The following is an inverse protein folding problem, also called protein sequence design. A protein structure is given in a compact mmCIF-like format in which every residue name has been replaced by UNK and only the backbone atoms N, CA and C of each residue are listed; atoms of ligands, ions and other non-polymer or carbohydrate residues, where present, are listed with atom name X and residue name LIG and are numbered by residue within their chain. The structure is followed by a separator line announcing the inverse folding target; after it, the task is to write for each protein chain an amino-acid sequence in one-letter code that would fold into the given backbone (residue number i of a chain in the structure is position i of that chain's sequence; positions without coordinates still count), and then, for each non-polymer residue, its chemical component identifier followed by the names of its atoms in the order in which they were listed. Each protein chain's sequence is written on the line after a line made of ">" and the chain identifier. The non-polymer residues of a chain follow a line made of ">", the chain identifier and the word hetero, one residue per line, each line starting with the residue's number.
data_IF_967093549529
#
_entry.id   IF_967093549529
#
_cell.length_a   1.000
_cell.length_b   1.000
_cell.length_c   1.000
_cell.angle_alpha   90.00
_cell.angle_beta   90.00
_cell.angle_gamma   90.00
#
_symmetry.space_group_name_H-M   'P 1'
#
loop_
_entity.id
_entity.type
_entity.pdbx_description
1 polymer ?
#
# COMPACT_ATOMS: atom_id res chain seq x y z
N UNK A 1 -11.30 -11.06 -23.03
CA UNK A 1 -10.50 -11.04 -21.74
C UNK A 1 -10.76 -11.52 -21.04
N UNK A 2 -10.84 -12.16 -19.84
CA UNK A 2 -11.30 -12.78 -18.21
C UNK A 2 -10.53 -12.06 -17.52
N UNK A 3 -10.42 -10.21 -17.51
CA UNK A 3 -9.53 -9.19 -16.03
C UNK A 3 -9.21 -9.95 -15.03
N UNK A 4 -9.86 -11.01 -14.52
CA UNK A 4 -10.39 -11.62 -13.50
C UNK A 4 -8.69 -12.92 -13.27
N UNK A 5 -8.39 -13.13 -14.27
CA UNK A 5 -7.01 -13.72 -14.10
C UNK A 5 -5.93 -13.07 -13.96
N UNK A 6 -5.38 -11.57 -13.58
CA UNK A 6 -4.92 -10.72 -13.03
C UNK A 6 -4.78 -10.90 -11.31
N UNK A 7 -6.05 -11.37 -10.91
CA UNK A 7 -5.88 -12.09 -9.54
C UNK A 7 -5.69 -13.05 -9.25
N UNK A 8 -5.38 -14.00 -9.90
CA UNK A 8 -4.04 -15.08 -10.05
C UNK A 8 -2.52 -15.10 -9.88
N UNK A 9 -2.22 -13.73 -9.62
CA UNK A 9 -1.07 -13.31 -9.80
C UNK A 9 -1.09 -13.42 -8.21
N UNK A 10 0.72 -14.22 -7.24
CA UNK A 10 0.46 -13.86 -5.77
C UNK A 10 1.42 -12.75 -5.70
N UNK A 11 0.24 -11.65 -4.71
CA UNK A 11 1.76 -10.65 -4.91
C UNK A 11 1.93 -10.84 -3.21
N UNK A 12 2.77 -10.45 -2.59
CA UNK A 12 3.23 -9.66 -1.39
C UNK A 12 2.32 -8.11 -0.85
N UNK A 13 2.84 -7.83 0.26
CA UNK A 13 2.41 -6.26 0.51
C UNK A 13 3.15 -5.75 1.52
N UNK A 14 3.54 -4.36 1.03
CA UNK A 14 4.75 -3.97 1.60
C UNK A 14 4.14 -2.04 1.92
N UNK A 15 4.79 -2.02 2.82
CA UNK A 15 4.89 -0.35 3.21
C UNK A 15 6.30 0.37 2.48
N UNK A 16 6.25 0.81 1.21
CA UNK A 16 7.10 2.10 0.58
C UNK A 16 7.35 3.20 1.00
N UNK A 17 8.28 3.13 1.95
CA UNK A 17 8.82 4.60 1.88
C UNK A 17 10.10 5.43 1.36
N UNK A 18 9.79 6.58 1.02
CA UNK A 18 11.02 7.53 1.04
C UNK A 18 10.81 9.29 1.38
N UNK A 19 12.00 9.65 1.19
CA UNK A 19 12.43 11.07 1.69
C UNK A 19 12.87 12.56 0.83
N UNK A 20 12.57 12.92 0.38
CA UNK A 20 12.93 14.33 -0.41
C UNK A 20 12.74 15.62 0.08
N UNK A 21 13.65 16.68 0.76
CA UNK A 21 14.01 17.95 1.22
C UNK A 21 13.03 18.01 2.29
N UNK A 22 13.21 17.26 3.45
CA UNK A 22 13.05 16.90 4.93
C UNK A 22 11.63 16.35 5.14
N UNK A 23 11.12 15.85 3.90
CA UNK A 23 9.91 15.81 3.69
C UNK A 23 9.23 13.64 3.70
N UNK A 24 9.03 13.42 4.81
CA UNK A 24 8.83 11.64 4.74
C UNK A 24 7.45 11.36 4.14
N UNK A 25 7.48 10.03 2.96
CA UNK A 25 6.14 9.91 3.11
C UNK A 25 6.64 8.56 2.95
N UNK A 26 4.69 7.26 2.91
CA UNK A 26 5.07 5.96 2.57
C UNK A 26 3.71 6.07 2.06
N UNK A 27 3.60 4.85 1.31
CA UNK A 27 2.49 3.92 0.91
C UNK A 27 2.67 2.82 0.58
N UNK A 28 1.00 2.09 0.57
CA UNK A 28 0.69 0.55 0.15
C UNK A 28 1.24 0.56 -1.39
N UNK A 29 1.95 -0.64 -1.35
CA UNK A 29 2.32 -1.38 -2.67
C UNK A 29 2.05 -3.10 -2.69
N UNK A 30 1.88 -3.37 -3.76
CA UNK A 30 1.83 -5.13 -3.92
C UNK A 30 2.80 -5.40 -5.37
N UNK A 31 4.30 -4.66 -5.40
CA UNK A 31 4.85 -4.42 -6.89
C UNK A 31 5.87 -4.93 -6.36
N UNK A 32 6.56 -5.00 -5.38
CA UNK A 32 7.77 -5.21 -4.50
C UNK A 32 8.12 -6.58 -5.49
N UNK A 33 9.23 -7.01 -6.07
CA UNK A 33 10.25 -8.01 -6.47
C UNK A 33 11.60 -8.27 -6.43
N UNK A 34 12.09 -9.43 -6.07
CA UNK A 34 13.50 -9.80 -6.36
C UNK A 34 14.02 -9.56 -8.03
N UNK A 35 14.74 -9.21 -9.02
CA UNK A 35 14.78 -9.01 -9.92
C UNK A 35 16.08 -10.00 -10.52
N UNK A 36 16.74 -9.68 -9.50
CA UNK A 36 18.67 -10.51 -9.75
C UNK A 36 18.96 -10.40 -8.38
N UNK A 37 19.84 -11.59 -7.81
CA UNK A 37 20.48 -11.85 -7.29
C UNK A 37 22.11 -10.90 -7.02
N UNK A 38 22.86 -11.40 -7.96
CA UNK A 38 23.67 -11.01 -8.06
C UNK A 38 24.09 -10.00 -9.64
N UNK A 39 24.50 -9.00 -9.68
CA UNK A 39 24.14 -7.80 -8.33
C UNK A 39 22.48 -8.19 -7.70
N UNK A 40 22.54 -7.98 -6.56
CA UNK A 40 20.88 -7.90 -5.70
C UNK A 40 20.45 -6.58 -6.05
N UNK A 41 19.00 -6.90 -6.79
CA UNK A 41 18.06 -5.81 -7.49
C UNK A 41 16.87 -5.76 -7.04
N UNK A 42 16.34 -4.80 -6.99
CA UNK A 42 15.00 -5.00 -6.34
C UNK A 42 13.98 -3.93 -7.72
N UNK A 43 12.69 -4.28 -7.82
CA UNK A 43 11.71 -3.48 -8.74
C UNK A 43 10.47 -3.52 -8.18
N UNK A 44 10.29 -2.22 -7.93
CA UNK A 44 8.70 -1.65 -7.81
C UNK A 44 8.05 -0.86 -8.94
N UNK A 45 6.58 -1.06 -8.70
CA UNK A 45 5.88 -0.38 -10.40
C UNK A 45 4.88 0.23 -9.08
N UNK A 46 5.48 2.09 -9.24
CA UNK A 46 4.40 3.04 -7.97
C UNK A 46 3.85 3.92 -8.92
N UNK A 47 2.52 4.10 -8.58
CA UNK A 47 1.74 4.77 -9.36
C UNK A 47 2.24 6.26 -8.98
N UNK A 48 1.52 7.07 -10.07
CA UNK A 48 2.51 8.78 -10.03
C UNK A 48 1.66 9.11 -9.38
N UNK A 49 -0.06 9.00 -8.47
CA UNK A 49 -0.55 9.49 -7.59
C UNK A 49 0.00 9.76 -6.55
N UNK A 50 0.55 8.81 -6.23
CA UNK A 50 1.62 8.35 -4.90
C UNK A 50 2.46 9.90 -4.78
N UNK A 51 2.48 10.25 -3.68
CA UNK A 51 3.36 11.30 -3.23
C UNK A 51 4.68 10.76 -3.04
N UNK A 52 4.89 9.54 -2.36
CA UNK A 52 6.17 8.39 -2.03
C UNK A 52 6.82 8.44 -3.51
N UNK A 53 5.98 8.12 -4.66
CA UNK A 53 6.33 8.24 -6.08
C UNK A 53 7.44 9.57 -6.07
N UNK A 54 6.69 10.39 -5.75
CA UNK A 54 7.53 11.86 -6.52
C UNK A 54 8.58 12.15 -5.36
N UNK A 55 8.54 11.76 -4.64
CA UNK A 55 9.98 11.91 -3.52
C UNK A 55 10.77 10.84 -3.95
N UNK A 56 10.82 9.21 -4.77
CA UNK A 56 11.50 8.71 -5.24
C UNK A 56 12.01 8.54 -6.08
N UNK A 57 11.49 9.69 -7.04
CA UNK A 57 12.05 10.31 -8.45
C UNK A 57 12.73 11.23 -7.97
N UNK A 58 12.58 12.11 -7.14
CA UNK A 58 13.65 13.29 -6.28
C UNK A 58 15.02 12.73 -5.61
N UNK A 59 14.76 11.41 -4.91
CA UNK A 59 16.18 11.19 -4.09
C UNK A 59 16.44 10.00 -4.19
N UNK A 60 16.17 9.01 -5.52
CA UNK A 60 16.68 8.01 -5.77
C UNK A 60 16.91 6.85 -4.74
N UNK A 61 15.92 6.68 -3.62
CA UNK A 61 16.20 6.10 -3.00
C UNK A 61 14.90 5.94 -1.97
N UNK A 62 14.65 4.42 -1.56
CA UNK A 62 13.66 4.00 -0.98
C UNK A 62 14.02 3.02 -0.18
N UNK A 63 12.92 2.17 0.78
CA UNK A 63 13.10 1.40 1.78
C UNK A 63 11.42 0.78 1.20
N UNK A 64 11.55 -0.89 1.49
CA UNK A 64 10.18 -1.55 1.54
C UNK A 64 10.31 -2.30 2.70
N UNK A 65 8.98 -2.29 3.60
CA UNK A 65 8.80 -2.97 4.35
C UNK A 65 8.11 -4.19 3.75
N UNK A 66 8.39 -4.99 4.37
CA UNK A 66 7.67 -6.37 4.06
C UNK A 66 6.77 -6.57 5.12
N UNK A 67 5.31 -6.61 4.56
CA UNK A 67 4.08 -6.89 6.07
C UNK A 67 4.27 -8.20 6.07
N UNK A 68 4.09 -8.52 7.45
CA UNK A 68 3.74 -10.08 7.68
C UNK A 68 2.27 -10.61 8.28
N UNK A 69 1.66 -11.34 8.10
CA UNK A 69 0.49 -12.14 8.93
C UNK A 69 0.40 -11.34 9.86
N UNK A 70 1.12 -10.84 10.43
CA UNK A 70 1.04 -10.36 12.09
C UNK A 70 0.41 -8.76 11.88
N UNK A 71 0.27 -8.09 10.27
CA UNK A 71 0.06 -6.69 10.38
C UNK A 71 -1.28 -6.13 10.45
N UNK A 72 -1.91 -5.49 11.06
CA UNK A 72 -3.06 -5.06 11.28
C UNK A 72 -3.49 -4.17 10.56
N UNK A 73 -5.05 -3.84 10.03
CA UNK A 73 -5.53 -2.96 8.81
C UNK A 73 -5.27 -1.60 9.06
N UNK A 74 -4.99 -0.86 10.16
CA UNK A 74 -4.77 -0.06 10.71
C UNK A 74 -3.35 0.29 9.82
N UNK A 75 -2.83 -0.10 9.38
CA UNK A 75 -1.28 0.02 8.97
C UNK A 75 -1.44 0.34 7.39
N UNK A 76 -2.68 -0.68 6.79
CA UNK A 76 -2.86 -0.41 5.52
C UNK A 76 -4.02 0.82 5.43
N UNK A 77 -4.93 1.07 6.48
CA UNK A 77 -5.25 2.28 6.29
C UNK A 77 -4.49 3.72 6.58
N UNK A 78 -3.31 3.76 7.43
CA UNK A 78 -2.32 4.87 7.43
C UNK A 78 -1.75 5.23 5.85
N UNK A 79 -1.18 3.65 5.47
CA UNK A 79 -0.14 4.20 4.83
C UNK A 79 -1.17 4.24 3.33
N UNK A 80 -1.87 3.50 3.15
CA UNK A 80 -3.13 3.22 1.76
C UNK A 80 -4.16 4.36 1.80
N UNK A 81 -4.46 4.54 2.65
CA UNK A 81 -6.34 5.49 2.33
C UNK A 81 -5.80 6.96 2.27
N UNK A 82 -4.88 7.57 3.14
CA UNK A 82 -4.34 9.34 2.94
C UNK A 82 -3.21 8.94 2.10
N UNK A 83 -3.60 10.84 1.27
CA UNK A 83 -2.52 11.18 0.65
C UNK A 83 -0.92 11.54 1.65
N UNK A 84 0.17 11.26 1.31
CA UNK A 84 1.64 12.28 1.69
C UNK A 84 1.43 13.36 0.95
N UNK A 85 0.34 14.26 0.02
CA UNK A 85 0.24 15.25 0.12
C UNK A 85 -0.45 16.66 0.83
N UNK A 86 -0.71 16.00 1.79
CA UNK A 86 -1.80 16.83 2.86
C UNK A 86 -2.34 16.20 4.20
N UNK A 87 -1.15 15.40 4.14
CA UNK A 87 -1.06 13.95 5.63
C UNK A 87 -0.02 14.09 6.19
N UNK A 88 0.86 14.32 6.87
CA UNK A 88 2.33 13.81 7.13
C UNK A 88 2.45 12.60 8.27
N UNK A 89 2.51 11.51 7.07
CA UNK A 89 2.45 10.17 8.18
C UNK A 89 2.91 10.05 8.69
N UNK A 90 4.02 10.57 9.13
CA UNK A 90 5.04 10.34 10.17
C UNK A 90 5.30 11.16 11.50
N UNK A 91 4.73 12.09 11.68
CA UNK A 91 4.55 13.17 12.58
C UNK A 91 3.72 12.42 14.10
N UNK A 92 3.26 11.52 13.64
CA UNK A 92 2.76 11.08 14.87
C UNK A 92 2.92 9.13 14.89
N UNK A 93 3.66 8.79 14.15
CA UNK A 93 3.78 7.33 13.83
C UNK A 93 5.03 6.69 14.45
N UNK A 94 4.57 5.74 15.23
CA UNK A 94 5.99 5.38 16.31
C UNK A 94 6.66 4.03 16.39
N UNK A 95 5.91 3.29 15.63
CA UNK A 95 5.89 2.10 15.10
C UNK A 95 6.86 1.86 13.45
N UNK A 96 8.36 2.84 13.55
CA UNK A 96 8.82 3.05 12.43
C UNK A 96 10.32 3.08 13.35
N UNK A 97 11.44 2.89 12.10
CA UNK A 97 12.96 3.31 12.48
C UNK A 97 13.40 3.75 11.63
N UNK A 98 14.62 4.27 11.33
CA UNK A 98 15.48 4.99 10.27
C UNK A 98 16.57 3.93 9.91
N UNK A 99 16.61 3.15 8.88
CA UNK A 99 17.77 3.00 8.27
C UNK A 99 19.07 3.22 8.36
N UNK A 100 20.24 2.66 7.50
CA UNK A 100 21.59 3.46 7.63
C UNK A 100 21.17 4.22 6.37
N UNK A 101 20.63 4.27 5.15
CA UNK A 101 20.01 5.35 4.03
C UNK A 101 19.42 6.66 4.87
N UNK A 102 19.11 6.85 5.94
CA UNK A 102 18.28 7.23 6.59
C UNK A 102 16.48 7.80 6.36
N UNK A 103 16.50 6.62 5.87
CA UNK A 103 14.57 6.51 5.49
C UNK A 103 14.27 5.53 6.57
N UNK A 104 12.74 5.78 6.36
CA UNK A 104 12.33 5.17 7.23
C UNK A 104 11.56 3.65 6.83
N UNK A 105 11.62 2.63 7.68
CA UNK A 105 10.98 1.74 7.38
C UNK A 105 9.90 0.88 8.60
N UNK A 106 9.09 0.71 8.43
CA UNK A 106 7.90 0.07 9.45
C UNK A 106 8.38 -0.97 10.59
N UNK A 107 7.98 -1.12 11.74
CA UNK A 107 8.47 -2.10 12.37
C UNK A 107 7.44 -3.04 13.17
N UNK A 108 5.89 -2.66 13.35
CA UNK A 108 4.89 -3.24 13.55
C UNK A 108 4.14 -4.15 12.63
N UNK A 109 4.01 -5.43 12.38
CA UNK A 109 3.70 -6.34 11.77
C UNK A 109 4.94 -6.43 10.26
N UNK A 110 5.69 -6.03 10.80
CA UNK A 110 6.76 -6.23 9.59
C UNK A 110 7.54 -7.51 10.00
N UNK A 111 7.95 -8.16 8.74
CA UNK A 111 9.11 -9.34 8.91
C UNK A 111 10.18 -9.13 8.21
N UNK A 112 10.32 -8.02 7.25
CA UNK A 112 11.83 -7.47 6.51
C UNK A 112 11.52 -6.44 6.27
N UNK A 113 12.55 -5.83 6.23
CA UNK A 113 12.79 -4.25 5.16
C UNK A 113 14.04 -4.73 4.28
N UNK A 114 13.97 -3.70 3.11
CA UNK A 114 15.09 -3.68 1.91
C UNK A 114 15.05 -2.31 1.71
N UNK A 115 16.44 -1.51 1.76
CA UNK A 115 16.89 -0.65 1.66
C UNK A 115 17.47 -0.31 0.08
N UNK A 116 17.19 0.81 -0.66
CA UNK A 116 17.39 0.52 -2.22
C UNK A 116 17.60 2.07 -2.76
N UNK A 117 18.93 2.15 -3.60
CA UNK A 117 18.94 2.83 -4.71
C UNK A 117 18.65 2.76 -5.85
N UNK A 118 17.88 3.79 -6.72
CA UNK A 118 17.34 3.39 -7.72
C UNK A 118 18.30 3.16 -8.95
N UNK A 119 18.29 2.53 -9.79
CA UNK A 119 19.36 2.27 -11.04
C UNK A 119 18.76 2.81 -12.32
N UNK A 120 17.46 2.37 -12.51
CA UNK A 120 16.39 2.62 -13.78
C UNK A 120 15.24 3.34 -13.38
N UNK A 121 14.65 3.99 -14.28
CA UNK A 121 13.20 4.03 -14.17
C UNK A 121 12.49 3.88 -15.51
N UNK A 122 11.28 3.02 -15.71
CA UNK A 122 10.96 3.13 -16.72
C UNK A 122 9.46 3.43 -16.82
N UNK A 123 8.92 4.47 -17.52
CA UNK A 123 7.56 5.04 -17.70
C UNK A 123 6.43 4.03 -18.07
N UNK A 124 5.36 3.60 -17.25
CA UNK A 124 4.27 2.45 -17.92
C UNK A 124 3.21 3.44 -17.90
N UNK A 125 3.52 4.76 -18.06
CA UNK A 125 1.77 5.22 -18.18
C UNK A 125 1.42 6.01 -16.80
N UNK A 126 0.58 5.43 -16.03
CA UNK A 126 -0.04 5.46 -14.99
C UNK A 126 0.54 5.23 -13.89
N UNK A 127 1.98 4.49 -13.52
CA UNK A 127 2.96 3.68 -13.21
C UNK A 127 4.87 4.01 -13.68
N UNK A 128 5.53 4.06 -12.79
CA UNK A 128 6.43 4.25 -12.94
C UNK A 128 6.79 2.60 -12.46
N UNK A 129 7.48 2.08 -13.19
CA UNK A 129 8.94 1.09 -13.03
C UNK A 129 10.00 1.24 -12.30
N UNK A 130 10.50 0.74 -10.91
CA UNK A 130 11.91 1.34 -10.69
C UNK A 130 12.82 0.15 -10.47
N UNK A 131 14.01 -0.43 -10.96
CA UNK A 131 14.83 -0.97 -10.67
C UNK A 131 16.05 -0.39 -9.74
N UNK A 132 16.08 -0.78 -8.81
CA UNK A 132 17.02 -0.59 -7.64
C UNK A 132 17.77 -1.27 -7.54
N UNK A 133 19.27 -1.38 -7.20
CA UNK A 133 20.18 -1.88 -6.21
C UNK A 133 19.69 -1.81 -4.77
N UNK A 134 20.12 -3.33 -3.97
CA UNK A 134 19.88 -3.33 -2.61
C UNK A 134 20.69 -2.76 -2.16
N UNK A 135 20.88 -1.94 -1.44
CA UNK A 135 22.05 -1.33 -0.18
C UNK A 135 22.29 -2.30 1.32
N UNK A 136 21.12 -2.56 1.76
CA UNK A 136 20.77 -2.73 2.85
C UNK A 136 19.37 -3.74 3.10
N UNK A 137 19.82 -4.69 3.69
CA UNK A 137 18.35 -5.53 4.14
C UNK A 137 18.67 -6.38 5.78
N UNK A 138 17.24 -6.73 5.98
CA UNK A 138 17.34 -7.19 7.68
C UNK A 138 16.11 -8.27 7.51
N UNK A 139 16.09 -9.67 8.27
CA UNK A 139 14.97 -10.24 8.58
C UNK A 139 14.71 -9.13 10.21
N UNK A 140 13.38 -9.06 10.47
CA UNK A 140 13.12 -8.47 11.58
C UNK A 140 12.49 -9.48 12.43
N UNK A 141 11.79 -10.57 12.02
CA UNK A 141 11.00 -11.45 12.95
C UNK A 141 10.78 -12.84 11.55
N UNK A 142 10.30 -14.02 12.39
CA UNK A 142 9.88 -15.12 11.53
C UNK A 142 8.88 -15.35 11.41
N UNK A 143 7.71 -13.97 11.20
CA UNK A 143 6.28 -14.39 11.28
C UNK A 143 5.61 -14.48 9.05
N UNK A 144 5.53 -15.51 9.30
CA UNK A 144 5.32 -15.68 7.33
C UNK A 144 4.73 -14.34 6.81
N UNK A 145 5.02 -14.07 5.40
CA UNK A 145 4.80 -12.70 4.96
C UNK A 145 3.55 -12.66 4.28
N UNK A 146 2.62 -11.67 4.77
CA UNK A 146 0.90 -11.43 4.04
C UNK A 146 1.28 -11.19 2.80
N UNK A 147 0.40 -12.09 2.07
CA UNK A 147 -0.58 -12.08 0.50
C UNK A 147 -1.05 -11.52 0.42
N UNK A 148 -1.11 -10.93 -1.01
CA UNK A 148 -2.63 -9.94 -1.06
C UNK A 148 -3.93 -10.89 -1.01
N UNK A 149 -3.88 -12.42 -1.29
CA UNK A 149 -4.85 -13.05 -0.89
C UNK A 149 -5.42 -12.79 0.81
N UNK A 150 -4.17 -13.30 1.29
CA UNK A 150 -4.56 -13.19 2.85
C UNK A 150 -4.84 -12.00 3.62
N UNK A 151 -4.63 -10.68 2.35
CA UNK A 151 -5.14 -9.39 2.86
C UNK A 151 -6.71 -9.20 2.74
N UNK A 152 -7.36 -9.62 2.15
CA UNK A 152 -8.40 -9.91 1.32
C UNK A 152 -9.50 -10.56 2.56
N UNK A 153 -8.49 -11.55 2.75
CA UNK A 153 -9.59 -13.22 3.25
C UNK A 153 -9.63 -12.62 5.16
N UNK A 154 -8.60 -11.97 5.88
CA UNK A 154 -8.06 -12.11 7.08
C UNK A 154 -7.58 -10.52 7.92
N UNK A 155 -7.25 -10.13 6.94
CA UNK A 155 -6.77 -8.50 7.50
C UNK A 155 -7.58 -7.44 7.50
N UNK A 156 -8.25 -7.60 5.66
CA UNK A 156 -9.60 -6.33 5.56
C UNK A 156 -10.54 -6.72 6.56
N UNK A 157 -11.37 -5.52 7.11
CA UNK A 157 -12.41 -6.22 7.78
C UNK A 157 -13.51 -6.38 6.69
N UNK A 158 -13.60 -7.31 7.29
CA UNK A 158 -15.48 -7.98 6.37
C UNK A 158 -16.53 -6.56 6.64
N UNK A 159 -17.64 -6.54 5.41
CA UNK A 159 -18.82 -5.90 5.29
C UNK A 159 -19.19 -6.87 6.45
N UNK A 160 -20.36 -6.17 7.84
CA UNK A 160 -20.61 -6.72 8.79
C UNK A 160 -22.50 -6.79 7.88
N UNK A 161 -22.52 -8.15 7.94
CA UNK A 161 -23.78 -9.07 7.07
C UNK A 161 -24.40 -8.18 7.40
N UNK A 162 -25.53 -7.67 6.50
CA UNK A 162 -26.80 -6.49 6.94
C UNK A 162 -27.93 -7.39 7.46
N UNK A 163 -28.09 -6.02 9.19
CA UNK A 163 -28.76 -6.28 10.13
C UNK A 163 -29.53 -5.84 10.11
N UNK A 164 -30.72 -5.71 8.48
CA UNK A 164 -31.75 -5.57 8.51
C UNK A 164 -32.33 -6.26 7.21
N UNK A 165 -33.12 -6.93 6.95
CA UNK A 165 -33.80 -7.16 5.41
C UNK A 165 -34.08 -5.60 5.08
N UNK A 166 -33.85 -5.12 3.70
CA UNK A 166 -35.32 -3.81 3.14
C UNK A 166 -34.29 -2.84 3.15
N UNK A 167 -32.85 -2.67 3.22
CA UNK A 167 -32.52 -1.35 2.85
C UNK A 167 -31.53 -1.37 1.77
N UNK A 168 -31.80 -0.65 0.82
CA UNK A 168 -30.35 -0.79 0.08
C UNK A 168 -29.00 -0.14 0.34
N UNK A 169 -27.96 -1.24 -0.06
CA UNK A 169 -26.71 -1.11 0.64
C UNK A 169 -25.72 -0.73 -0.84
N UNK A 170 -24.81 0.34 -0.52
CA UNK A 170 -23.69 0.46 -1.39
C UNK A 170 -22.66 0.50 -0.44
N UNK A 171 -21.58 -0.99 -1.36
CA UNK A 171 -20.30 -0.68 -0.46
C UNK A 171 -18.97 -0.42 -1.86
N UNK A 172 -17.81 0.41 -0.66
CA UNK A 172 -16.71 0.61 -1.29
C UNK A 172 -16.11 -0.54 -1.74
N UNK A 173 -15.40 -0.16 -3.04
CA UNK A 173 -14.95 -1.75 -3.29
C UNK A 173 -13.20 -1.36 -2.57
N UNK A 174 -13.14 -0.36 -2.51
CA UNK A 174 -11.90 0.10 -1.41
C UNK A 174 -11.24 -0.51 -0.72
N UNK A 175 -12.66 0.22 0.45
CA UNK A 175 -12.61 -0.30 1.75
C UNK A 175 -13.07 -1.12 2.54
N UNK A 176 -13.93 -1.60 1.50
CA UNK A 176 -15.35 -2.17 2.42
C UNK A 176 -16.36 -1.34 3.06
N UNK A 177 -16.46 -0.34 3.30
CA UNK A 177 -16.79 0.94 3.62
C UNK A 177 -18.64 0.09 3.64
N UNK A 178 -19.92 0.26 3.98
CA UNK A 178 -21.25 0.24 3.84
C UNK A 178 -22.05 1.74 3.84
N UNK A 179 -22.37 1.93 3.32
CA UNK A 179 -23.20 3.34 2.96
C UNK A 179 -24.76 2.57 3.02
N UNK A 180 -25.91 3.05 3.64
CA UNK A 180 -26.91 2.71 4.02
C UNK A 180 -28.02 3.36 3.03
N UNK A 181 -28.73 3.17 2.05
CA UNK A 181 -29.58 4.32 1.51
C UNK A 181 -30.24 3.88 0.28
N UNK A 182 -31.37 4.05 -0.19
CA UNK A 182 -31.71 3.31 -1.65
C UNK A 182 -31.20 3.87 -2.93
N UNK A 183 -30.17 4.89 -2.44
CA UNK A 183 -29.47 6.01 -3.54
C UNK A 183 -28.15 6.14 -2.85
N UNK A 184 -27.38 5.99 -3.85
CA UNK A 184 -25.68 6.68 -3.17
C UNK A 184 -25.70 8.20 -3.56
N UNK A 185 -25.57 9.52 -3.04
CA UNK A 185 -25.87 10.46 -3.66
C UNK A 185 -24.42 10.51 -4.65
N UNK A 186 -24.04 11.18 -5.48
CA UNK A 186 -23.03 11.20 -6.80
C UNK A 186 -22.08 11.80 -6.28
N UNK A 187 -22.24 12.49 -5.25
CA UNK A 187 -20.97 13.21 -4.67
C UNK A 187 -20.56 12.82 -3.40
N UNK A 188 -21.22 11.83 -3.39
CA UNK A 188 -20.70 10.64 -2.12
C UNK A 188 -19.01 10.36 -2.01
N UNK A 189 -18.65 11.23 -0.52
CA UNK A 189 -17.08 10.54 -0.33
C UNK A 189 -17.15 9.50 0.60
N UNK A 190 -16.63 8.65 0.66
CA UNK A 190 -16.15 7.41 1.32
C UNK A 190 -15.66 7.97 2.33
N UNK A 191 -16.03 7.96 3.97
CA UNK A 191 -15.52 8.11 5.40
C UNK A 191 -14.02 7.70 5.44
N UNK A 192 -13.93 6.51 5.07
CA UNK A 192 -13.07 5.65 5.57
C UNK A 192 -11.41 6.54 4.73
N UNK A 193 -11.81 5.84 3.43
CA UNK A 193 -10.92 5.97 2.66
C UNK A 193 -10.92 7.10 1.76
N UNK A 194 -11.75 8.08 1.64
CA UNK A 194 -12.11 9.25 0.68
C UNK A 194 -11.98 9.09 -0.90
N UNK A 195 -12.61 8.06 -1.17
CA UNK A 195 -12.93 7.37 -2.81
C UNK A 195 -14.10 7.90 -3.14
N UNK A 196 -14.74 8.45 -4.42
CA UNK A 196 -15.81 8.87 -4.51
C UNK A 196 -16.71 7.85 -4.90
N UNK A 197 -17.68 8.32 -5.03
CA UNK A 197 -19.22 7.11 -4.89
C UNK A 197 -19.06 6.26 -6.02
N UNK A 198 -17.94 6.95 -7.26
CA UNK A 198 -18.09 5.81 -8.61
C UNK A 198 -17.16 4.56 -8.20
N UNK A 199 -16.94 4.15 -7.07
CA UNK A 199 -15.60 3.25 -6.34
C UNK A 199 -16.91 2.71 -4.88
N UNK A 200 -17.97 2.47 -5.29
CA UNK A 200 -19.33 1.89 -4.75
C UNK A 200 -20.06 0.94 -5.76
N UNK A 201 -20.09 -0.06 -4.92
CA UNK A 201 -21.07 -1.51 -5.95
C UNK A 201 -22.21 -1.48 -4.50
N UNK A 202 -22.99 -1.80 -6.16
CA UNK A 202 -24.62 -2.10 -4.99
C UNK A 202 -24.66 -3.40 -4.54
N UNK A 203 -24.89 -3.72 -3.20
CA UNK A 203 -24.81 -4.82 -3.01
C UNK A 203 -26.12 -5.56 -2.39
N UNK A 204 -27.05 -4.88 -2.53
CA UNK A 204 -28.30 -5.50 -2.47
C UNK A 204 -29.29 -4.13 -2.64
#
# INVERSE_FOLDING_TARGET
>A
MDKKTMYKLTYGLFVLTAQSEGKDSGCIINTAGQVTSEPNRISIAVNKANFTHDLIKASKKFNVSILSEEAKFETFRHFGFQSGRTVDKFANYTECKRSANGLYYITAGTNGYISATVEQEIDLGTHTLFIAAVDDMEVLSGAPSATYAYYQSDIKPKPEKPAQKGKTQWRCTVCGYVYEGEELPADFVCPLCKHPASDFEKVQ
#
